data_IF_608885281818
#
_entry.id   IF_608885281818
#
_cell.length_a   1.000
_cell.length_b   1.000
_cell.length_c   1.000
_cell.angle_alpha   90.00
_cell.angle_beta   90.00
_cell.angle_gamma   90.00
#
_symmetry.space_group_name_H-M   'P 1'
#
loop_
_entity.id
_entity.type
_entity.pdbx_description
1 polymer ?
#
# COMPACT_ATOMS: atom_id res chain seq x y z
N UNK A 1 -12.65 -11.72 9.08
CA UNK A 1 -13.25 -11.14 7.83
C UNK A 1 -12.92 -11.15 6.16
N UNK A 2 -13.72 -12.36 5.75
CA UNK A 2 -13.67 -12.72 4.34
C UNK A 2 -13.78 -11.65 3.34
N UNK A 3 -13.09 -11.05 2.56
CA UNK A 3 -13.76 -10.00 1.71
C UNK A 3 -13.73 -10.45 0.41
N UNK A 4 -14.74 -10.49 -0.32
CA UNK A 4 -15.45 -11.42 -1.77
C UNK A 4 -14.54 -10.14 -2.45
N UNK A 5 -13.25 -11.33 -2.62
CA UNK A 5 -12.36 -11.13 -3.79
C UNK A 5 -12.22 -10.49 -5.14
N UNK A 6 -13.65 -11.01 -5.87
CA UNK A 6 -14.03 -11.31 -7.28
C UNK A 6 -13.58 -10.48 -8.55
N UNK A 7 -13.41 -8.93 -7.57
CA UNK A 7 -12.80 -7.75 -8.57
C UNK A 7 -13.54 -7.24 -9.47
N UNK A 8 -13.28 -6.58 -10.65
CA UNK A 8 -13.83 -6.19 -11.81
C UNK A 8 -14.25 -7.08 -12.62
N UNK A 9 -14.17 -8.30 -12.54
CA UNK A 9 -14.45 -9.43 -13.37
C UNK A 9 -16.38 -9.76 -13.03
N UNK A 10 -16.48 -9.63 -12.23
CA UNK A 10 -17.85 -9.97 -11.55
C UNK A 10 -18.61 -9.02 -12.06
N UNK A 11 -18.48 -7.83 -12.52
CA UNK A 11 -19.09 -6.98 -12.72
C UNK A 11 -19.20 -6.75 -14.31
N UNK A 12 -18.08 -7.35 -15.14
CA UNK A 12 -18.23 -7.98 -16.73
C UNK A 12 -19.30 -9.07 -17.15
N UNK A 13 -19.15 -10.12 -16.08
CA UNK A 13 -20.20 -10.77 -15.86
C UNK A 13 -21.66 -10.00 -15.80
N UNK A 14 -21.32 -9.52 -15.21
CA UNK A 14 -23.27 -8.99 -14.89
C UNK A 14 -23.63 -8.10 -15.93
N UNK A 15 -22.41 -7.03 -16.79
CA UNK A 15 -23.10 -6.23 -18.15
C UNK A 15 -23.06 -7.15 -18.92
N UNK A 16 -22.26 -8.62 -19.16
CA UNK A 16 -22.75 -9.60 -20.46
C UNK A 16 -24.32 -10.36 -19.79
N UNK A 17 -24.69 -10.35 -18.71
CA UNK A 17 -25.93 -11.06 -18.67
C UNK A 17 -27.26 -9.91 -18.85
N UNK A 18 -26.74 -8.21 -18.62
CA UNK A 18 -27.54 -7.00 -19.22
C UNK A 18 -27.27 -7.33 -20.48
N UNK A 19 -26.57 -8.45 -21.42
CA UNK A 19 -26.82 -8.16 -22.84
C UNK A 19 -25.76 -7.01 -23.50
N UNK A 20 -24.55 -6.02 -22.22
CA UNK A 20 -24.07 -5.09 -22.71
C UNK A 20 -23.11 -5.97 -23.28
N UNK A 21 -22.60 -5.33 -24.49
CA UNK A 21 -21.34 -5.45 -25.60
C UNK A 21 -20.38 -4.64 -25.00
N UNK A 22 -19.88 -5.63 -24.27
CA UNK A 22 -18.45 -5.20 -23.44
C UNK A 22 -16.79 -5.67 -24.71
N UNK A 23 -16.08 -4.05 -24.92
CA UNK A 23 -15.16 -4.34 -26.31
C UNK A 23 -13.86 -5.02 -25.60
N UNK A 24 -13.50 -5.28 -26.27
CA UNK A 24 -11.94 -5.75 -25.79
C UNK A 24 -10.88 -5.25 -24.38
N UNK A 25 -10.96 -3.76 -24.87
CA UNK A 25 -10.46 -2.90 -24.13
C UNK A 25 -10.24 -2.92 -22.45
N UNK A 26 -11.97 -2.98 -22.55
CA UNK A 26 -13.06 -3.13 -20.87
C UNK A 26 -12.21 -4.05 -20.37
N UNK A 27 -11.55 -5.85 -21.01
CA UNK A 27 -11.33 -6.88 -20.28
C UNK A 27 -9.81 -6.62 -20.16
N UNK A 28 -9.23 -6.18 -21.01
CA UNK A 28 -7.39 -5.79 -20.76
C UNK A 28 -7.64 -4.65 -18.97
N UNK A 29 -8.60 -3.29 -19.23
CA UNK A 29 -8.51 -2.58 -18.10
C UNK A 29 -9.03 -3.57 -16.39
N UNK A 30 -9.95 -4.47 -17.27
CA UNK A 30 -10.44 -5.22 -15.96
C UNK A 30 -8.98 -6.07 -15.24
N UNK A 31 -8.08 -6.99 -16.47
CA UNK A 31 -7.22 -7.37 -16.03
C UNK A 31 -6.04 -6.65 -15.20
N UNK A 32 -5.81 -5.35 -15.73
CA UNK A 32 -5.05 -4.94 -15.33
C UNK A 32 -5.39 -4.27 -13.99
N UNK A 33 -6.39 -3.59 -13.19
CA UNK A 33 -7.14 -2.77 -12.46
C UNK A 33 -7.16 -4.36 -11.55
N UNK A 34 -7.40 -5.62 -11.77
CA UNK A 34 -7.35 -6.63 -10.56
C UNK A 34 -6.03 -7.07 -10.01
N UNK A 35 -5.56 -6.74 -10.87
CA UNK A 35 -3.93 -7.18 -11.08
C UNK A 35 -3.14 -5.93 -9.89
N UNK A 36 -3.91 -4.96 -9.82
CA UNK A 36 -2.97 -3.84 -9.57
C UNK A 36 -3.81 -3.62 -8.08
N UNK A 37 -4.77 -4.29 -7.83
CA UNK A 37 -5.63 -4.53 -6.34
C UNK A 37 -5.08 -5.83 -5.89
N UNK A 38 -4.96 -6.64 -6.09
CA UNK A 38 -3.99 -8.10 -5.85
C UNK A 38 -2.55 -7.25 -5.51
N UNK A 39 -1.94 -6.66 -5.92
CA UNK A 39 -0.65 -5.96 -5.40
C UNK A 39 -1.19 -5.04 -4.46
N UNK A 40 -2.10 -4.20 -4.34
CA UNK A 40 -2.44 -3.59 -3.30
C UNK A 40 -2.79 -4.23 -2.18
N UNK A 41 -3.86 -4.95 -2.13
CA UNK A 41 -4.13 -6.15 -1.11
C UNK A 41 -2.59 -6.86 -0.67
N UNK A 42 -1.49 -7.39 -1.40
CA UNK A 42 -0.50 -8.30 -1.10
C UNK A 42 0.45 -6.84 -0.14
N UNK A 43 0.49 -5.92 -0.39
CA UNK A 43 1.35 -4.69 0.00
C UNK A 43 0.70 -4.77 1.63
N UNK A 44 -0.31 -4.55 1.69
CA UNK A 44 -0.76 -4.29 2.63
C UNK A 44 -0.86 -5.77 3.78
N UNK A 45 -0.74 -6.31 3.29
CA UNK A 45 -0.70 -8.01 3.68
C UNK A 45 0.34 -7.77 4.44
N UNK A 46 1.39 -7.73 3.30
CA UNK A 46 3.24 -8.02 3.88
C UNK A 46 3.35 -6.32 4.90
N UNK A 47 2.73 -5.35 4.86
CA UNK A 47 2.98 -4.72 5.66
C UNK A 47 2.34 -4.87 7.63
N UNK A 48 1.59 -5.67 7.17
CA UNK A 48 0.68 -5.83 8.21
C UNK A 48 1.05 -7.21 9.24
N UNK A 49 2.06 -7.99 8.12
CA UNK A 49 3.36 -9.02 8.67
C UNK A 49 4.55 -8.41 10.02
N UNK A 50 4.71 -9.17 10.89
CA UNK A 50 6.30 -8.75 11.88
C UNK A 50 6.86 -8.64 10.63
N UNK A 51 7.67 -8.87 9.94
CA UNK A 51 8.76 -8.91 8.82
C UNK A 51 8.43 -7.26 8.57
N UNK A 52 7.91 -6.90 7.54
CA UNK A 52 7.48 -5.65 7.12
C UNK A 52 7.29 -4.69 8.07
N UNK A 53 6.51 -4.98 9.18
CA UNK A 53 6.89 -3.53 10.47
C UNK A 53 8.07 -3.97 10.80
N UNK A 54 9.28 -4.48 11.11
CA UNK A 54 10.50 -4.52 11.36
C UNK A 54 11.49 -3.83 10.02
N UNK A 55 10.80 -4.21 8.55
CA UNK A 55 11.53 -3.17 7.60
C UNK A 55 11.08 -2.27 7.39
N UNK A 56 10.06 -1.67 7.45
CA UNK A 56 9.51 -0.17 7.59
C UNK A 56 10.43 0.33 8.53
N UNK A 57 10.56 -0.39 10.31
CA UNK A 57 11.23 0.78 11.06
C UNK A 57 13.23 0.78 10.58
N UNK A 58 13.53 -0.16 10.47
CA UNK A 58 14.80 -0.35 9.61
C UNK A 58 15.08 0.83 9.07
N UNK A 59 13.72 1.07 7.84
CA UNK A 59 14.14 2.25 6.24
C UNK A 59 14.09 3.42 7.37
N UNK A 60 12.93 3.58 8.20
CA UNK A 60 12.90 5.11 9.35
C UNK A 60 14.22 4.81 9.21
N UNK A 61 14.95 4.62 10.42
CA UNK A 61 16.29 4.29 11.13
C UNK A 61 17.20 5.14 10.36
N UNK A 62 17.29 4.71 8.98
CA UNK A 62 17.74 4.63 8.02
C UNK A 62 18.20 6.17 7.36
N UNK A 63 16.84 6.71 7.19
CA UNK A 63 16.52 8.04 6.52
C UNK A 63 17.17 8.65 7.98
N UNK A 64 16.72 8.87 9.13
CA UNK A 64 16.80 9.62 10.27
C UNK A 64 18.41 9.42 10.53
N UNK A 65 18.80 8.51 10.36
CA UNK A 65 20.42 8.17 10.72
C UNK A 65 21.13 9.20 9.18
N UNK A 66 20.79 9.03 8.26
CA UNK A 66 21.12 9.94 6.81
C UNK A 66 20.35 11.67 7.37
N UNK A 67 19.33 12.00 7.70
CA UNK A 67 19.17 13.41 7.85
C UNK A 67 20.16 13.74 9.23
N UNK A 68 20.42 13.23 10.50
CA UNK A 68 21.52 13.30 11.72
C UNK A 68 22.48 13.34 10.87
N UNK A 69 23.18 12.82 10.14
CA UNK A 69 24.90 12.90 9.54
C UNK A 69 24.51 14.35 8.36
N UNK A 70 23.65 14.53 8.12
CA UNK A 70 23.59 15.84 7.22
C UNK A 70 23.74 17.42 7.82
N UNK A 71 22.47 16.90 8.83
CA UNK A 71 22.06 18.15 9.67
C UNK A 71 23.03 18.56 10.74
N UNK A 72 23.62 17.56 11.11
CA UNK A 72 24.38 17.21 12.79
C UNK A 72 23.43 16.95 13.63
N UNK A 73 23.80 16.65 14.69
CA UNK A 73 22.83 15.98 15.79
C UNK A 73 23.01 17.45 16.38
N UNK A 74 21.55 18.14 16.29
CA UNK A 74 20.69 19.17 16.76
C UNK A 74 20.17 17.95 18.32
N UNK A 75 21.03 18.00 19.26
CA UNK A 75 20.13 17.35 20.21
C UNK A 75 20.24 18.69 21.38
N UNK A 76 18.85 19.80 21.01
CA UNK A 76 18.26 20.41 22.10
C UNK A 76 17.99 19.71 23.55
N UNK A 77 18.98 19.92 24.20
CA UNK A 77 18.52 19.10 25.32
C UNK A 77 17.63 19.88 26.31
N UNK A 78 16.67 18.66 26.80
CA UNK A 78 15.71 18.99 27.21
C UNK A 78 15.82 20.18 28.56
N UNK A 79 16.23 21.50 28.64
CA UNK A 79 16.13 22.43 29.63
C UNK A 79 14.96 22.16 30.32
N UNK A 80 14.24 21.76 31.15
CA UNK A 80 12.79 21.70 32.10
C UNK A 80 13.47 23.11 32.55
N UNK A 81 13.10 24.25 32.06
CA UNK A 81 12.66 25.64 32.91
C UNK A 81 11.93 25.06 34.43
N UNK A 82 11.91 24.90 35.36
CA UNK A 82 11.49 24.04 36.70
C UNK A 82 11.72 26.14 36.76
N UNK A 83 10.65 26.94 37.13
CA UNK A 83 10.88 27.84 38.06
C UNK A 83 10.84 27.69 39.67
#
# INVERSE_FOLDING_TARGET
MCTYNDGASSVLKILKELMILIGPSTLEWCETWNNIHVRAADRRASLSTKEGRIETRRKRKAIEDLNQSREGVIYEPGIDRNP
#
